data_IF_964261787673
#
_entry.id   IF_964261787673
#
_cell.length_a   1.000
_cell.length_b   1.000
_cell.length_c   1.000
_cell.angle_alpha   90.00
_cell.angle_beta   90.00
_cell.angle_gamma   90.00
#
_symmetry.space_group_name_H-M   'P 1'
#
loop_
_entity.id
_entity.type
_entity.pdbx_description
1 polymer ?
#
# COMPACT_ATOMS: atom_id res chain seq x y z
N UNK A 1 -0.20 1.54 21.39
CA UNK A 1 -0.11 2.69 19.87
C UNK A 1 -0.87 3.93 19.69
N UNK A 2 -0.34 5.54 19.66
CA UNK A 2 -0.99 6.65 19.32
C UNK A 2 -1.66 6.57 18.28
N UNK A 3 -2.82 7.18 17.65
CA UNK A 3 -3.30 7.37 16.85
C UNK A 3 -2.31 8.04 15.58
N UNK A 4 -1.06 8.81 15.78
CA UNK A 4 -0.37 9.16 15.31
C UNK A 4 1.15 8.25 14.74
N UNK A 5 1.19 7.48 15.64
CA UNK A 5 1.84 6.18 15.44
C UNK A 5 1.22 5.24 14.15
N UNK A 6 -0.30 5.33 14.30
CA UNK A 6 -0.72 4.27 13.49
C UNK A 6 -0.90 4.82 11.81
N UNK A 7 -1.09 6.13 12.03
CA UNK A 7 -1.14 6.61 11.21
C UNK A 7 0.46 6.97 10.07
N UNK A 8 1.17 6.93 10.82
CA UNK A 8 2.49 7.26 10.56
C UNK A 8 3.18 5.61 9.74
N UNK A 9 2.32 4.80 10.56
CA UNK A 9 2.92 3.18 10.43
C UNK A 9 2.13 3.29 8.88
N UNK A 10 1.00 3.66 8.55
CA UNK A 10 0.46 3.15 7.67
C UNK A 10 1.04 3.46 6.36
N UNK A 11 1.52 4.92 6.41
CA UNK A 11 1.93 6.01 5.07
C UNK A 11 3.10 5.06 4.71
N UNK A 12 4.34 4.65 5.63
CA UNK A 12 5.36 3.42 5.77
C UNK A 12 4.75 2.42 5.23
N UNK A 13 4.01 2.26 5.67
CA UNK A 13 3.61 0.68 4.84
C UNK A 13 3.05 1.02 3.29
N UNK A 14 2.54 2.37 3.12
CA UNK A 14 2.22 1.93 1.79
C UNK A 14 3.74 2.66 0.72
N UNK A 15 4.45 3.31 1.44
CA UNK A 15 5.61 3.16 1.03
C UNK A 15 6.87 1.84 0.33
N UNK A 16 6.35 1.05 1.40
CA UNK A 16 6.70 0.06 1.03
C UNK A 16 6.08 -0.97 -0.22
N UNK A 17 4.37 -0.59 0.03
CA UNK A 17 3.96 -1.18 -1.08
C UNK A 17 4.43 -0.61 -2.45
N UNK A 18 4.61 0.37 -2.21
CA UNK A 18 4.90 1.08 -4.05
C UNK A 18 6.28 0.47 -4.14
N UNK A 19 7.31 0.45 -3.03
CA UNK A 19 8.30 -0.17 -3.65
C UNK A 19 8.13 -1.76 -4.09
N UNK A 20 7.58 -2.48 -3.25
CA UNK A 20 7.00 -3.64 -4.50
C UNK A 20 6.25 -3.61 -5.73
N UNK A 21 5.94 -2.10 -5.97
CA UNK A 21 4.97 -2.55 -7.46
C UNK A 21 6.10 -2.15 -8.28
N UNK A 22 7.20 -1.11 -7.76
CA UNK A 22 8.35 -0.99 -8.85
C UNK A 22 8.70 -2.47 -9.14
N UNK A 23 9.51 -3.17 -8.50
CA UNK A 23 10.40 -4.44 -7.90
C UNK A 23 9.09 -5.17 -9.25
N UNK A 24 8.10 -5.39 -9.14
CA UNK A 24 7.05 -5.97 -10.17
C UNK A 24 7.00 -5.81 -11.18
N UNK A 25 7.45 -4.56 -11.90
CA UNK A 25 7.37 -3.71 -13.01
C UNK A 25 8.87 -4.15 -13.54
N UNK A 26 9.91 -4.32 -12.69
CA UNK A 26 11.38 -5.08 -13.26
C UNK A 26 10.97 -6.52 -13.23
N UNK A 27 10.19 -7.23 -12.34
CA UNK A 27 10.08 -8.40 -13.09
C UNK A 27 9.36 -8.62 -13.99
N UNK A 28 8.27 -8.28 -14.75
CA UNK A 28 7.90 -8.39 -15.73
C UNK A 28 8.58 -7.69 -17.13
N UNK A 29 9.62 -6.65 -16.65
CA UNK A 29 10.50 -6.46 -18.05
C UNK A 29 11.30 -7.07 -18.06
N UNK A 30 11.96 -8.05 -16.97
CA UNK A 30 13.12 -9.00 -17.09
C UNK A 30 12.37 -10.52 -17.40
N UNK A 31 11.48 -10.40 -17.51
CA UNK A 31 10.54 -11.97 -17.49
C UNK A 31 10.71 -12.81 -16.68
N UNK A 32 10.95 -12.33 -15.24
CA UNK A 32 11.21 -13.38 -14.10
C UNK A 32 9.67 -14.04 -14.27
N UNK A 33 8.66 -13.21 -14.02
CA UNK A 33 7.13 -13.48 -14.09
C UNK A 33 6.38 -13.39 -15.65
N UNK A 34 5.25 -14.15 -15.56
CA UNK A 34 4.66 -14.25 -16.14
C UNK A 34 3.41 -13.14 -16.13
N UNK A 35 2.68 -12.57 -17.77
CA UNK A 35 1.93 -11.39 -17.85
C UNK A 35 0.61 -12.02 -16.62
N UNK A 36 0.15 -12.93 -16.45
CA UNK A 36 -0.96 -13.54 -15.96
C UNK A 36 -0.47 -13.55 -14.21
N UNK A 37 0.91 -13.66 -14.30
CA UNK A 37 1.50 -13.49 -12.83
C UNK A 37 1.26 -11.63 -12.23
N UNK A 38 2.02 -11.04 -13.22
CA UNK A 38 2.08 -9.71 -12.71
C UNK A 38 0.85 -9.07 -12.86
N UNK A 39 -0.36 -9.82 -13.43
CA UNK A 39 -1.80 -9.01 -13.43
C UNK A 39 -2.50 -9.34 -12.00
N UNK A 40 -2.10 -10.72 -11.69
CA UNK A 40 -2.50 -10.72 -10.46
C UNK A 40 -1.78 -10.08 -9.14
N UNK A 41 -0.57 -9.93 -9.60
CA UNK A 41 -0.01 -9.58 -8.35
C UNK A 41 -0.45 -7.35 -8.29
N UNK A 42 -0.55 -7.01 -9.55
CA UNK A 42 -0.90 -5.70 -9.45
C UNK A 42 -2.41 -5.73 -8.99
N UNK A 43 -3.05 -6.44 -9.21
CA UNK A 43 -4.70 -5.96 -8.45
C UNK A 43 -4.60 -6.39 -6.87
N UNK A 44 -3.91 -7.31 -6.51
CA UNK A 44 -3.57 -7.43 -5.07
C UNK A 44 -2.97 -6.12 -4.63
N UNK A 45 -1.84 -5.89 -5.36
CA UNK A 45 -1.00 -4.64 -4.36
C UNK A 45 -1.98 -3.47 -4.56
N UNK A 46 -2.82 -3.10 -5.97
CA UNK A 46 -3.84 -2.21 -5.69
C UNK A 46 -4.82 -1.96 -4.35
N UNK A 47 -5.51 -3.64 -4.42
CA UNK A 47 -6.23 -3.59 -3.11
C UNK A 47 -5.71 -3.42 -1.80
N UNK A 48 -4.79 -3.71 -1.27
CA UNK A 48 -4.01 -3.47 -0.56
C UNK A 48 -3.80 -1.85 -0.22
N UNK A 49 -3.37 -1.03 -1.41
CA UNK A 49 -2.64 0.20 -1.30
C UNK A 49 -4.46 0.63 -0.88
N UNK A 50 -5.76 0.28 -1.42
CA UNK A 50 -6.99 1.16 -1.20
C UNK A 50 -6.95 0.76 1.00
N UNK A 51 -6.85 -0.43 1.32
CA UNK A 51 -7.32 -0.87 2.70
C UNK A 51 -6.31 0.02 3.08
N UNK A 52 -5.32 0.25 3.00
CA UNK A 52 -4.39 1.18 3.73
C UNK A 52 -4.27 2.25 3.85
N UNK A 53 -5.08 2.81 2.85
CA UNK A 53 -5.33 4.79 2.49
C UNK A 53 -7.01 4.64 2.98
N UNK A 54 -7.65 3.70 3.06
CA UNK A 54 -9.11 4.13 4.31
C UNK A 54 -9.08 3.48 5.34
N UNK A 55 -7.74 3.35 5.91
CA UNK A 55 -7.49 3.02 7.14
C UNK A 55 -6.68 4.50 7.71
N UNK A 56 -5.88 4.40 7.20
CA UNK A 56 -5.43 5.92 7.53
C UNK A 56 -6.13 6.90 7.14
N UNK A 57 -7.23 6.93 6.34
CA UNK A 57 -8.13 8.14 6.57
C UNK A 57 -9.08 7.58 7.67
N UNK A 58 -9.18 6.72 7.92
CA UNK A 58 -10.19 6.49 9.21
C UNK A 58 -9.66 7.37 10.39
N UNK A 59 -8.31 7.03 10.78
CA UNK A 59 -7.46 7.46 12.05
C UNK A 59 -7.65 8.84 11.60
N UNK A 60 -6.63 9.54 10.64
CA UNK A 60 -6.67 10.71 10.31
C UNK A 60 -7.90 11.47 10.75
N UNK A 61 -9.09 11.02 10.55
CA UNK A 61 -10.67 11.32 10.82
C UNK A 61 -10.99 11.42 12.08
N UNK A 62 -10.12 10.66 13.12
CA UNK A 62 -10.42 9.97 14.46
C UNK A 62 -9.39 11.03 15.04
N UNK A 63 -8.61 11.74 14.54
CA UNK A 63 -7.54 13.00 15.02
C UNK A 63 -8.51 13.80 14.84
N UNK A 64 -8.92 14.40 13.92
CA UNK A 64 -9.92 15.60 13.83
C UNK A 64 -10.46 16.10 14.56
N UNK A 65 -11.54 14.80 14.55
CA UNK A 65 -12.92 14.69 16.12
C UNK A 65 -12.37 15.07 17.30
N UNK A 66 -10.94 14.47 17.31
CA UNK A 66 -10.65 14.41 19.14
C UNK A 66 -10.20 16.00 19.80
N UNK A 67 -9.81 16.62 18.68
CA UNK A 67 -9.51 18.12 18.96
C UNK A 67 -10.95 19.16 19.08
#
# INVERSE_FOLDING_TARGET
MSLKEKIRFLEISYGSLMEAYCQLQIAIKRQYITDNEYNDCKVLIHNISKLITGLRDYFVSKVSSNQ
#
